data_IF_772209985158
#
_entry.id   IF_772209985158
#
_cell.length_a   1.000
_cell.length_b   1.000
_cell.length_c   1.000
_cell.angle_alpha   90.00
_cell.angle_beta   90.00
_cell.angle_gamma   90.00
#
_symmetry.space_group_name_H-M   'P 1'
#
loop_
_entity.id
_entity.type
_entity.pdbx_description
1 polymer ?
#
# COMPACT_ATOMS: atom_id res chain seq x y z
N UNK A 1 -3.88 -6.67 2.38
CA UNK A 1 -2.59 -6.30 2.28
C UNK A 1 -1.86 -8.26 2.00
N UNK A 2 -0.53 -7.83 1.44
CA UNK A 2 -0.14 -8.92 1.47
C UNK A 2 1.43 -8.47 0.92
N UNK A 3 2.49 -8.95 2.23
CA UNK A 3 4.21 -8.78 1.75
C UNK A 3 4.58 -10.05 1.69
N UNK A 4 5.91 -10.29 1.45
CA UNK A 4 7.17 -11.09 1.25
C UNK A 4 8.15 -10.51 0.75
N UNK A 5 8.93 -11.50 1.11
CA UNK A 5 10.20 -11.83 0.66
C UNK A 5 11.13 -12.39 -0.82
N UNK A 6 10.15 -13.61 -0.52
CA UNK A 6 10.49 -14.46 -1.79
C UNK A 6 8.98 -15.84 -1.52
N UNK A 7 9.00 -16.86 -2.46
CA UNK A 7 7.85 -17.71 -2.41
C UNK A 7 7.97 -18.74 -1.24
N UNK A 8 8.52 -18.63 -0.55
CA UNK A 8 8.99 -19.60 0.87
C UNK A 8 8.77 -18.67 2.33
N UNK A 9 8.51 -17.28 2.24
CA UNK A 9 8.22 -16.50 3.28
C UNK A 9 7.31 -15.29 2.76
N UNK A 10 6.04 -15.53 3.54
CA UNK A 10 5.15 -13.95 3.06
C UNK A 10 3.72 -13.89 4.04
N UNK A 11 2.99 -12.55 4.26
CA UNK A 11 1.96 -12.79 4.89
C UNK A 11 1.18 -12.56 3.79
N UNK A 12 0.04 -12.56 4.10
CA UNK A 12 -1.69 -11.81 3.89
C UNK A 12 -2.12 -11.72 5.04
N UNK A 13 -2.45 -10.07 5.15
CA UNK A 13 -2.99 -9.07 5.90
C UNK A 13 -4.35 -8.39 5.91
N UNK A 14 -5.41 -9.28 6.31
CA UNK A 14 -6.79 -8.57 6.86
C UNK A 14 -7.29 -8.79 4.97
N UNK A 15 -8.70 -8.01 4.80
CA UNK A 15 -9.37 -7.89 3.54
C UNK A 15 -10.80 -8.10 3.68
N UNK A 16 -11.34 -8.76 2.65
CA UNK A 16 -12.60 -8.81 3.09
C UNK A 16 -13.37 -10.56 2.43
N UNK A 17 -13.91 -10.92 3.51
CA UNK A 17 -15.08 -11.94 3.02
C UNK A 17 -16.14 -11.51 2.87
N UNK A 18 -17.06 -12.80 2.58
CA UNK A 18 -18.32 -12.30 1.75
C UNK A 18 -18.87 -11.46 2.45
N UNK A 19 -19.32 -11.49 3.54
CA UNK A 19 -20.19 -10.69 4.29
C UNK A 19 -19.62 -9.25 5.68
N UNK A 20 -18.46 -9.19 5.77
CA UNK A 20 -17.19 -8.25 6.51
C UNK A 20 -16.25 -8.13 6.19
N UNK A 21 -15.25 -7.15 6.60
CA UNK A 21 -14.21 -7.23 6.68
C UNK A 21 -13.50 -8.19 8.08
N UNK A 22 -12.37 -8.48 7.36
CA UNK A 22 -11.59 -9.67 8.42
C UNK A 22 -10.29 -9.01 8.91
N UNK A 23 -9.93 -8.99 10.16
CA UNK A 23 -8.38 -8.61 10.73
C UNK A 23 -7.63 -9.72 10.62
N UNK A 24 -8.11 -10.95 10.19
CA UNK A 24 -7.11 -12.30 10.37
C UNK A 24 -5.75 -12.03 9.54
N UNK A 25 -4.63 -12.45 9.86
CA UNK A 25 -3.31 -12.29 9.03
C UNK A 25 -2.78 -13.63 8.99
N UNK A 26 -2.32 -14.30 7.57
CA UNK A 26 -2.19 -15.96 7.51
C UNK A 26 -0.49 -15.50 7.12
N UNK A 27 0.83 -16.24 7.40
CA UNK A 27 2.21 -16.55 7.38
C UNK A 27 2.24 -18.01 6.33
N UNK A 28 3.14 -17.61 5.45
CA UNK A 28 3.27 -18.58 4.52
C UNK A 28 4.93 -19.07 4.64
N UNK A 29 5.27 -20.60 5.39
CA UNK A 29 6.30 -20.40 5.65
C UNK A 29 7.28 -21.83 4.14
N UNK A 30 6.63 -21.49 3.07
CA UNK A 30 6.92 -21.71 1.82
C UNK A 30 6.21 -23.49 1.33
N UNK A 31 5.65 -23.95 2.40
CA UNK A 31 4.67 -25.08 2.75
C UNK A 31 3.11 -24.76 2.98
N UNK A 32 2.60 -24.73 4.24
CA UNK A 32 1.70 -24.31 4.39
C UNK A 32 1.62 -22.65 4.89
N UNK A 33 0.27 -22.40 5.03
CA UNK A 33 -0.37 -20.46 5.28
C UNK A 33 -0.49 -21.75 7.04
N UNK A 34 -0.24 -20.18 7.94
CA UNK A 34 -0.72 -20.42 9.42
C UNK A 34 -1.12 -19.23 10.04
N UNK A 35 -2.35 -19.36 10.66
CA UNK A 35 -2.44 -18.28 11.27
C UNK A 35 -2.17 -17.75 12.25
N UNK A 36 -1.88 -16.26 12.24
CA UNK A 36 -0.84 -15.37 13.02
C UNK A 36 -1.69 -14.49 13.79
N UNK A 37 -1.43 -13.48 14.68
CA UNK A 37 -1.85 -12.61 15.43
C UNK A 37 -2.49 -11.53 14.46
N UNK A 38 -3.87 -11.23 14.49
CA UNK A 38 -4.33 -10.47 13.73
C UNK A 38 -3.98 -8.76 13.88
N UNK A 39 -4.52 -8.09 13.00
CA UNK A 39 -4.37 -6.51 12.74
C UNK A 39 -5.48 -6.11 13.66
N UNK A 40 -4.98 -5.07 14.68
CA UNK A 40 -5.80 -4.45 15.37
C UNK A 40 -7.25 -3.72 15.29
N UNK A 41 -7.13 -3.85 13.62
CA UNK A 41 -8.40 -3.46 13.26
C UNK A 41 -9.01 -4.27 11.81
N UNK A 42 -10.14 -4.73 11.71
CA UNK A 42 -10.64 -5.13 10.68
C UNK A 42 -11.06 -4.44 9.19
N UNK A 43 -10.37 -4.12 8.14
CA UNK A 43 -10.41 -3.66 7.13
C UNK A 43 -10.20 -4.16 5.96
N UNK A 44 -10.50 -3.63 4.23
CA UNK A 44 -10.03 -3.74 3.17
C UNK A 44 -9.05 -2.75 2.79
N UNK A 45 -8.52 -2.70 1.18
CA UNK A 45 -8.28 -1.75 0.38
C UNK A 45 -7.25 -0.96 1.06
N UNK A 46 -6.71 -1.09 2.38
CA UNK A 46 -5.33 -0.83 2.44
C UNK A 46 -3.99 -1.20 2.07
N UNK A 47 -2.79 -0.94 2.35
CA UNK A 47 -1.57 -1.07 1.38
C UNK A 47 -0.35 -1.83 2.59
N UNK A 48 0.21 -2.74 1.97
CA UNK A 48 1.52 -3.37 2.97
C UNK A 48 2.43 -2.96 1.96
N UNK A 49 4.19 -3.26 3.09
CA UNK A 49 5.38 -3.30 2.64
C UNK A 49 5.95 -3.89 3.72
N UNK A 50 6.81 -4.49 3.71
CA UNK A 50 8.37 -5.65 4.30
C UNK A 50 8.18 -6.36 4.13
N UNK A 51 8.39 -7.10 4.96
CA UNK A 51 8.56 -8.66 4.80
C UNK A 51 7.72 -9.22 6.03
N UNK A 52 7.76 -10.97 5.74
CA UNK A 52 7.02 -11.71 6.26
C UNK A 52 7.35 -11.73 8.13
N UNK A 53 8.37 -11.15 8.31
CA UNK A 53 8.64 -10.89 9.97
C UNK A 53 8.63 -9.23 10.47
N UNK A 54 8.19 -8.39 9.31
CA UNK A 54 8.70 -6.92 9.81
C UNK A 54 7.61 -6.51 9.04
N UNK A 55 6.44 -6.15 8.73
CA UNK A 55 5.77 -5.35 7.87
C UNK A 55 5.33 -3.96 8.18
N UNK A 56 4.52 -3.40 7.43
CA UNK A 56 3.26 -2.06 7.95
C UNK A 56 2.22 -2.87 6.95
N UNK A 57 1.23 -1.63 7.38
CA UNK A 57 0.36 -2.00 6.92
C UNK A 57 -1.33 -0.62 7.38
N UNK A 58 -1.07 0.07 6.27
CA UNK A 58 -1.80 1.09 6.47
C UNK A 58 -2.99 1.70 5.66
N UNK A 59 -4.01 2.58 5.94
CA UNK A 59 -4.87 3.28 5.46
C UNK A 59 -6.02 1.91 5.37
N UNK A 60 -7.32 2.01 4.23
CA UNK A 60 -7.92 1.34 3.93
C UNK A 60 -9.22 1.78 4.47
N UNK A 61 -10.38 0.57 4.50
CA UNK A 61 -11.80 0.92 4.24
C UNK A 61 -12.44 0.24 5.37
N UNK A 62 -12.95 0.59 6.26
CA UNK A 62 -14.00 -0.18 7.22
C UNK A 62 -15.36 0.01 7.29
N UNK A 63 -16.24 0.77 7.93
CA UNK A 63 -17.48 0.89 7.06
C UNK A 63 -16.89 2.84 6.47
N UNK A 64 -15.96 3.18 6.93
CA UNK A 64 -15.09 4.87 6.23
C UNK A 64 -14.20 4.29 6.02
N UNK A 65 -13.04 5.83 4.81
CA UNK A 65 -12.10 5.35 4.78
C UNK A 65 -10.94 5.36 6.42
N UNK A 66 -9.79 5.04 6.63
CA UNK A 66 -9.25 5.14 7.80
C UNK A 66 -8.06 5.41 7.49
N UNK A 67 -7.29 6.00 7.88
CA UNK A 67 -5.66 6.61 8.19
C UNK A 67 -4.90 5.13 8.84
N UNK A 68 -5.62 4.68 9.59
CA UNK A 68 -4.64 3.57 10.63
C UNK A 68 -4.14 3.12 10.24
N UNK A 69 -2.28 2.81 10.83
CA UNK A 69 -1.22 2.25 10.28
C UNK A 69 -0.91 1.47 11.84
N UNK A 70 -0.14 -0.09 11.02
CA UNK A 70 -0.05 -0.77 12.23
C UNK A 70 1.38 -1.66 11.70
N UNK A 71 2.24 -2.04 12.43
CA UNK A 71 3.77 -2.26 12.26
C UNK A 71 3.71 -4.11 12.89
N UNK A 72 3.71 -5.18 11.86
CA UNK A 72 4.03 -6.01 12.64
C UNK A 72 5.89 -6.31 12.82
N UNK A 73 6.11 -6.75 13.82
CA UNK A 73 7.80 -7.39 14.09
C UNK A 73 7.79 -8.93 14.61
N UNK A 74 6.98 -9.54 13.33
CA UNK A 74 7.31 -11.48 13.60
C UNK A 74 6.57 -11.94 14.34
N UNK A 75 5.31 -10.96 15.25
CA UNK A 75 4.92 -11.97 16.60
C UNK A 75 3.50 -10.64 16.80
N UNK A 76 3.36 -9.36 16.78
CA UNK A 76 2.38 -9.12 17.25
C UNK A 76 2.43 -7.40 16.23
N UNK A 77 0.71 -7.35 15.84
CA UNK A 77 0.72 -5.64 15.35
C UNK A 77 0.59 -5.00 16.51
N UNK A 78 1.17 -3.54 16.09
CA UNK A 78 0.92 -2.60 16.85
C UNK A 78 0.41 -1.19 16.13
N UNK A 79 -0.21 -0.59 16.31
CA UNK A 79 -0.48 0.55 15.85
C UNK A 79 1.07 2.10 16.21
N UNK A 80 0.96 2.56 15.18
CA UNK A 80 1.82 3.37 15.22
C UNK A 80 1.36 4.89 14.27
N UNK A 81 2.12 5.84 14.07
CA UNK A 81 1.70 6.81 13.51
C UNK A 81 0.80 6.71 12.03
N UNK A 82 -0.48 7.41 12.43
CA UNK A 82 -1.42 7.06 11.05
C UNK A 82 -0.79 8.19 9.87
N UNK A 83 -1.29 7.99 8.88
CA UNK A 83 -1.58 8.82 7.30
C UNK A 83 -1.94 10.10 7.73
N UNK A 84 -1.66 10.74 7.25
CA UNK A 84 -2.07 12.33 7.37
C UNK A 84 -3.67 12.23 6.90
N UNK A 85 -4.06 11.41 5.71
CA UNK A 85 -5.08 11.65 5.28
C UNK A 85 -5.43 10.00 5.06
N UNK A 86 -7.12 9.98 5.63
CA UNK A 86 -7.72 8.74 5.61
C UNK A 86 -8.10 8.29 4.02
N UNK A 87 -7.97 6.99 3.76
CA UNK A 87 -8.03 6.65 2.58
C UNK A 87 -7.53 5.52 2.14
N UNK A 88 -8.27 5.34 0.88
CA UNK A 88 -8.37 3.30 0.64
C UNK A 88 -7.96 3.33 -0.54
N UNK A 89 -7.80 2.55 -1.57
CA UNK A 89 -7.14 1.91 -2.82
C UNK A 89 -5.66 2.89 -2.90
N UNK A 90 -5.07 2.76 -2.13
CA UNK A 90 -3.51 3.57 -1.74
C UNK A 90 -2.65 2.78 -2.61
N UNK A 91 -1.89 2.92 -3.11
CA UNK A 91 -0.61 1.98 -3.67
C UNK A 91 0.72 2.41 -3.40
N UNK A 92 1.73 2.05 -3.21
CA UNK A 92 2.85 2.27 -3.20
C UNK A 92 3.98 1.27 -3.10
N UNK A 93 5.57 1.83 -2.92
CA UNK A 93 6.81 1.28 -2.47
C UNK A 93 7.37 0.78 -1.53
N UNK A 94 7.87 -0.03 -1.43
CA UNK A 94 8.85 -0.17 0.16
C UNK A 94 8.87 -1.94 0.52
N UNK A 95 10.20 -2.20 0.00
CA UNK A 95 10.62 -3.42 0.80
C UNK A 95 10.68 -3.49 2.22
N UNK A 96 11.02 -2.22 2.51
CA UNK A 96 11.26 -2.00 3.89
C UNK A 96 9.76 -1.54 4.79
N UNK A 97 9.73 -2.05 6.27
CA UNK A 97 8.30 -1.39 7.03
C UNK A 97 9.03 -0.20 7.72
N UNK A 98 10.35 0.16 7.41
CA UNK A 98 10.83 1.88 7.85
C UNK A 98 10.39 2.79 6.51
N UNK A 99 10.80 2.24 5.49
CA UNK A 99 10.71 3.34 4.51
C UNK A 99 10.19 2.70 3.45
N UNK A 100 9.02 3.83 2.58
CA UNK A 100 8.00 3.70 2.01
C UNK A 100 7.72 4.99 1.62
N UNK A 101 6.84 4.35 0.22
CA UNK A 101 5.76 5.89 -0.42
C UNK A 101 4.73 5.24 -0.43
N UNK A 102 3.82 6.00 -0.40
CA UNK A 102 2.43 5.60 -1.03
C UNK A 102 1.78 7.15 -1.55
N UNK A 103 1.09 6.93 -2.85
CA UNK A 103 0.44 8.16 -3.59
C UNK A 103 -1.15 7.34 -4.12
N UNK A 104 -1.92 8.61 -4.32
CA UNK A 104 -3.31 8.46 -5.01
C UNK A 104 -3.78 7.65 -3.62
N UNK A 105 -4.63 7.30 -4.63
CA UNK A 105 -6.02 6.38 -3.73
C UNK A 105 -7.69 7.31 -3.66
N UNK A 106 -8.43 6.95 -2.80
CA UNK A 106 -9.61 7.44 -2.58
C UNK A 106 -10.02 7.87 -1.09
N UNK A 107 -10.64 8.91 -0.87
CA UNK A 107 -11.30 9.80 -0.04
C UNK A 107 -12.76 9.53 0.04
N UNK A 108 -13.57 10.65 -0.33
CA UNK A 108 -14.73 10.98 -1.20
C UNK A 108 -14.34 10.86 -2.73
N UNK A 109 -13.28 11.40 -3.13
CA UNK A 109 -13.05 11.76 -4.24
C UNK A 109 -11.62 10.93 -4.62
N UNK A 110 -11.24 10.87 -5.80
CA UNK A 110 -10.07 10.36 -6.73
C UNK A 110 -8.72 11.42 -6.05
N UNK A 111 -7.94 11.09 -5.25
CA UNK A 111 -6.33 11.47 -5.17
C UNK A 111 -4.88 11.50 -5.70
N UNK A 112 -4.46 12.77 -5.27
CA UNK A 112 -2.95 12.87 -6.26
C UNK A 112 -1.90 12.85 -4.67
N UNK A 113 -2.60 12.92 -3.81
CA UNK A 113 -1.53 12.70 -2.38
C UNK A 113 -0.52 11.96 -2.03
N UNK A 114 0.85 12.24 -1.58
CA UNK A 114 2.02 11.65 -1.28
C UNK A 114 2.49 11.53 -0.13
N UNK A 115 2.65 10.38 0.09
CA UNK A 115 3.42 10.18 1.74
C UNK A 115 4.11 9.15 1.58
N UNK A 116 5.05 10.05 2.69
CA UNK A 116 6.09 9.49 3.11
C UNK A 116 6.64 8.51 4.33
N UNK A 117 6.79 7.37 4.56
CA UNK A 117 7.00 6.49 5.74
C UNK A 117 8.28 6.77 6.46
N UNK A 118 9.01 7.27 7.35
CA UNK A 118 10.24 6.80 7.68
C UNK A 118 11.02 6.06 8.97
N UNK A 119 9.53 5.16 8.99
CA UNK A 119 9.72 4.43 10.44
C UNK A 119 9.12 4.54 11.62
N UNK A 120 8.82 6.28 11.45
CA UNK A 120 7.62 6.65 12.42
C UNK A 120 6.93 7.51 12.18
N UNK A 121 6.94 8.42 10.87
CA UNK A 121 6.08 9.13 10.73
C UNK A 121 5.55 9.07 9.42
N UNK A 122 4.57 9.54 8.89
CA UNK A 122 3.57 9.83 7.46
C UNK A 122 4.04 11.35 7.01
N UNK A 123 4.69 11.64 6.30
CA UNK A 123 5.06 12.98 5.79
C UNK A 123 4.34 13.40 4.67
N UNK A 124 3.70 14.52 4.58
CA UNK A 124 2.86 14.42 3.27
C UNK A 124 4.30 15.40 2.68
N UNK A 125 4.26 14.74 0.80
CA UNK A 125 5.15 15.35 0.03
C UNK A 125 4.63 16.04 -1.40
N UNK A 126 5.41 15.96 -2.30
CA UNK A 126 4.83 16.42 -3.70
C UNK A 126 3.82 15.19 -4.19
N UNK A 127 2.67 16.06 -5.02
CA UNK A 127 1.81 14.87 -5.13
C UNK A 127 1.77 14.37 -6.30
N UNK A 128 1.50 13.23 -7.04
CA UNK A 128 1.22 12.83 -7.99
C UNK A 128 0.40 14.09 -9.03
N UNK A 129 0.96 13.84 -10.17
CA UNK A 129 0.73 14.87 -11.23
C UNK A 129 -0.64 14.88 -11.76
N UNK A 130 -1.50 13.26 -11.43
CA UNK A 130 -2.74 13.06 -11.79
C UNK A 130 -3.11 12.39 -10.87
N UNK A 131 -4.33 12.49 -10.44
CA UNK A 131 -4.91 12.16 -9.31
C UNK A 131 -5.58 10.61 -9.95
N UNK A 132 -5.13 9.95 -9.15
CA UNK A 132 -5.91 8.19 -9.48
C UNK A 132 -5.74 7.03 -8.20
N UNK A 133 -6.89 6.73 -8.16
CA UNK A 133 -7.11 5.25 -7.51
C UNK A 133 -6.38 3.96 -7.66
N UNK A 134 -5.50 2.62 -7.22
CA UNK A 134 -5.89 1.78 -7.62
C UNK A 134 -4.42 1.70 -8.92
N UNK A 135 -3.52 2.70 -9.12
CA UNK A 135 -2.32 2.55 -9.92
C UNK A 135 -1.37 1.27 -9.63
N UNK A 136 -0.34 0.91 -10.58
CA UNK A 136 0.55 -0.27 -9.72
C UNK A 136 1.41 0.86 -9.57
N UNK A 137 2.02 0.26 -8.18
CA UNK A 137 3.31 1.04 -7.77
C UNK A 137 4.40 -0.28 -7.51
N UNK A 138 5.75 0.24 -8.14
CA UNK A 138 7.13 -0.82 -8.07
C UNK A 138 8.03 0.34 -7.61
N UNK A 139 8.73 -0.29 -6.89
CA UNK A 139 9.99 0.33 -5.85
C UNK A 139 10.14 -0.34 -4.66
N UNK A 140 11.26 0.33 -4.73
CA UNK A 140 12.57 -0.19 -3.10
C UNK A 140 11.70 0.17 -2.10
N UNK A 141 11.81 1.41 -1.89
CA UNK A 141 12.16 2.39 -0.69
C UNK A 141 11.31 3.99 -1.18
N UNK A 142 11.07 4.57 0.06
CA UNK A 142 10.31 6.41 0.17
C UNK A 142 11.42 6.92 -0.90
N UNK A 143 12.65 6.74 -1.71
CA UNK A 143 13.58 7.49 -2.99
C UNK A 143 13.17 7.42 -4.03
N UNK A 144 12.68 6.24 -4.32
CA UNK A 144 12.15 5.51 -6.04
C UNK A 144 10.85 4.98 -5.78
N UNK A 145 10.08 5.00 -6.94
CA UNK A 145 9.12 4.71 -7.36
C UNK A 145 8.32 4.99 -8.60
N UNK A 146 7.82 4.26 -9.49
CA UNK A 146 7.26 3.69 -10.57
C UNK A 146 5.97 4.02 -10.40
N UNK A 147 4.83 4.57 -10.30
CA UNK A 147 3.54 4.55 -10.74
C UNK A 147 2.92 4.18 -12.18
N UNK A 148 2.35 3.60 -12.08
CA UNK A 148 1.21 3.30 -13.57
C UNK A 148 0.31 3.22 -13.90
N UNK A 149 -0.80 3.21 -14.73
CA UNK A 149 -2.04 3.32 -14.55
C UNK A 149 -2.87 3.86 -13.51
N UNK A 150 -4.38 3.16 -13.17
CA UNK A 150 -5.26 3.76 -12.20
C UNK A 150 -6.03 4.08 -13.07
N UNK A 151 -7.36 4.28 -12.06
CA UNK A 151 -8.44 5.06 -12.65
C UNK A 151 -7.78 6.59 -12.26
N UNK A 152 -8.46 7.45 -13.17
CA UNK A 152 -8.69 9.33 -13.02
C UNK A 152 -9.81 9.55 -14.26
N UNK A 153 -10.93 9.63 -14.04
CA UNK A 153 -12.21 8.61 -13.03
C UNK A 153 -11.94 8.37 -14.08
N UNK A 154 -11.52 7.53 -15.54
CA UNK A 154 -11.56 6.79 -16.38
C UNK A 154 -10.11 6.38 -16.16
N UNK A 155 -10.00 4.55 -16.53
CA UNK A 155 -8.75 3.74 -16.60
C UNK A 155 -7.71 4.70 -17.62
N UNK A 156 -6.91 4.91 -17.13
CA UNK A 156 -5.22 5.57 -17.30
C UNK A 156 -4.41 4.45 -17.68
N UNK A 157 -3.71 5.22 -18.98
CA UNK A 157 -2.24 4.63 -18.91
C UNK A 157 -1.28 5.26 -18.30
N UNK A 158 -1.22 6.33 -17.68
CA UNK A 158 -0.03 7.37 -17.33
C UNK A 158 1.00 6.59 -16.46
N UNK A 159 1.77 7.09 -16.57
CA UNK A 159 2.90 6.23 -16.05
C UNK A 159 3.99 7.55 -15.48
N UNK A 160 4.50 7.73 -13.97
CA UNK A 160 5.35 8.57 -13.78
C UNK A 160 5.89 7.98 -12.37
N UNK A 161 7.72 8.81 -12.81
CA UNK A 161 8.53 8.34 -11.57
C UNK A 161 8.44 9.03 -10.64
N UNK A 162 8.90 8.61 -9.26
CA UNK A 162 9.07 9.40 -8.14
C UNK A 162 11.24 9.40 -8.04
N UNK A 163 11.22 10.44 -7.41
CA UNK A 163 12.91 10.73 -7.51
C UNK A 163 13.33 10.86 -6.13
N UNK A 164 12.20 10.76 -5.47
CA UNK A 164 12.46 10.99 -3.84
C UNK A 164 12.01 12.21 -3.35
N UNK A 165 11.76 12.86 -3.96
CA UNK A 165 11.18 14.39 -4.26
C UNK A 165 10.16 14.75 -4.71
N UNK A 166 9.71 14.34 -6.04
CA UNK A 166 8.87 14.84 -7.19
C UNK A 166 8.37 13.73 -8.02
N UNK A 167 7.34 13.36 -8.63
CA UNK A 167 6.72 12.88 -9.71
C UNK A 167 6.90 13.67 -10.66
N UNK A 168 7.38 12.25 -11.55
CA UNK A 168 7.79 13.34 -13.46
C UNK A 168 6.80 12.45 -14.25
N UNK A 169 6.71 12.71 -15.07
CA UNK A 169 5.68 11.62 -16.07
C UNK A 169 6.79 11.29 -17.28
N UNK A 170 6.33 9.59 -17.22
CA UNK A 170 7.26 8.92 -18.28
C UNK A 170 6.55 8.35 -19.52
N UNK A 171 6.85 7.50 -20.23
CA UNK A 171 6.38 6.89 -21.27
C UNK A 171 5.07 6.19 -20.69
N UNK A 172 3.87 6.55 -21.00
CA UNK A 172 2.58 5.53 -20.62
C UNK A 172 2.54 3.85 -20.73
N UNK A 173 1.80 3.63 -20.56
CA UNK A 173 1.36 1.93 -20.27
C UNK A 173 1.12 1.63 -21.80
N UNK A 174 1.03 0.74 -22.75
CA UNK A 174 0.38 0.53 -23.75
C UNK A 174 -1.06 0.48 -24.25
N UNK A 175 -1.39 0.03 -22.62
CA UNK A 175 -3.07 0.01 -22.60
C UNK A 175 -3.23 0.46 -21.07
N UNK A 176 -3.96 1.19 -21.28
CA UNK A 176 -4.83 1.68 -19.75
C UNK A 176 -5.54 0.28 -18.94
N UNK A 177 -4.70 0.51 -17.41
CA UNK A 177 -5.32 -0.47 -16.73
C UNK A 177 -5.29 -0.14 -15.45
N UNK A 178 -6.24 -0.44 -14.34
CA UNK A 178 -5.65 -0.72 -13.00
C UNK A 178 -5.89 -1.97 -12.19
N UNK A 179 -5.27 -1.74 -11.37
CA UNK A 179 -5.09 -3.21 -9.89
C UNK A 179 -4.48 -4.11 -10.42
N UNK A 180 -3.35 -3.86 -11.60
CA UNK A 180 -2.59 -4.76 -11.86
C UNK A 180 -1.56 -5.32 -10.91
N UNK A 181 -1.07 -6.14 -10.15
CA UNK A 181 -0.07 -6.13 -9.41
C UNK A 181 1.53 -5.83 -10.27
N UNK A 182 2.27 -5.31 -8.95
CA UNK A 182 3.80 -4.64 -9.30
C UNK A 182 4.70 -5.37 -8.41
N UNK A 183 5.86 -5.66 -8.96
CA UNK A 183 6.84 -6.15 -7.91
C UNK A 183 8.35 -5.27 -7.70
N UNK A 184 9.15 -5.51 -7.49
CA UNK A 184 10.12 -4.60 -7.40
C UNK A 184 11.21 -5.29 -6.27
#
# INVERSE_FOLDING_TARGET
GGVGADNTSALAISGEEPSANTAEVESWNGTNWTEVNDVGTARRLGWSAGVRDNAIYAGGYTSTNVALTEQWNGSNWTEVNDLNTARRNITGSGQSYTSAVVGGGKTGSIQAATELWNGTNWTEVNDLNTARENPTVTGSDSTNALASGGEAPAVTAVTELWNGTNWTEQNDLNTARYGAGGGG
#
